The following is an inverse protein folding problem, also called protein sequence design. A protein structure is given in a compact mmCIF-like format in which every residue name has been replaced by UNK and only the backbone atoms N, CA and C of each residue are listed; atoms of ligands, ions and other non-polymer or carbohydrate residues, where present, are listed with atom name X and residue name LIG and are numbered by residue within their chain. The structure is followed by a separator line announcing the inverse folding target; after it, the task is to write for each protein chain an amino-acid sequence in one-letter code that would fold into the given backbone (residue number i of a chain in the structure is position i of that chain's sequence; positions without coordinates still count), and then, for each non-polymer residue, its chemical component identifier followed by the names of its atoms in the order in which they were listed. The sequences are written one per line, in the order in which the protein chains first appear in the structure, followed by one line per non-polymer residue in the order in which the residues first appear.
data_IF_098805684675
#
_entry.id   IF_098805684675
#
_cell.length_a   1.000
_cell.length_b   1.000
_cell.length_c   1.000
_cell.angle_alpha   90.00
_cell.angle_beta   90.00
_cell.angle_gamma   90.00
#
_symmetry.space_group_name_H-M   'P 1'
#
loop_
_entity.id
_entity.type
_entity.pdbx_description
1 polymer ?
#
# COMPACT_ATOMS: atom_id res chain seq x y z
N UNK A 1 -2.16 -7.53 -21.93
CA UNK A 1 -1.69 -6.96 -23.34
C UNK A 1 -1.21 -6.66 -23.29
N UNK A 2 -0.49 -5.99 -24.59
CA UNK A 2 0.21 -5.17 -25.13
C UNK A 2 -0.64 -4.51 -26.50
N UNK A 3 -0.22 -3.05 -26.10
CA UNK A 3 -0.78 -2.36 -27.26
C UNK A 3 0.18 -2.51 -28.30
N UNK A 4 -0.29 -2.36 -29.59
CA UNK A 4 0.42 -3.23 -30.76
C UNK A 4 1.46 -1.95 -31.33
N UNK A 5 0.59 -0.74 -31.08
CA UNK A 5 2.53 1.12 -31.21
C UNK A 5 3.52 0.86 -30.73
N UNK A 6 3.00 0.83 -29.29
CA UNK A 6 3.99 1.76 -28.18
C UNK A 6 4.44 0.01 -27.65
N UNK A 7 4.35 -0.74 -28.11
CA UNK A 7 4.91 -2.43 -27.02
C UNK A 7 4.42 -1.95 -25.66
N UNK A 8 3.40 -1.09 -24.90
CA UNK A 8 3.46 -1.16 -23.63
C UNK A 8 2.67 -2.03 -23.49
N UNK A 9 3.29 -3.18 -22.24
CA UNK A 9 2.18 -4.16 -21.49
C UNK A 9 1.53 -3.33 -20.43
N UNK A 10 0.24 -3.73 -20.39
CA UNK A 10 -1.05 -3.42 -19.52
C UNK A 10 -1.78 -4.94 -19.17
N UNK A 11 -1.74 -4.56 -17.40
CA UNK A 11 -2.80 -5.49 -17.19
C UNK A 11 -4.12 -4.86 -16.36
N UNK A 12 -4.95 -5.45 -17.42
CA UNK A 12 -6.30 -4.70 -16.82
C UNK A 12 -7.28 -5.81 -15.63
N UNK A 13 -7.94 -4.89 -14.83
CA UNK A 13 -8.42 -6.04 -14.06
C UNK A 13 -9.86 -4.78 -13.50
N UNK A 14 -10.99 -5.61 -13.61
CA UNK A 14 -12.02 -4.79 -13.01
C UNK A 14 -12.42 -5.64 -11.77
N UNK A 15 -12.76 -4.84 -10.75
CA UNK A 15 -12.89 -5.32 -9.50
C UNK A 15 -14.13 -4.39 -8.38
N UNK A 16 -14.84 -4.80 -7.67
CA UNK A 16 -14.98 -3.84 -6.75
C UNK A 16 -13.84 -2.94 -6.04
N UNK A 17 -13.83 -2.12 -4.81
CA UNK A 17 -13.08 -1.38 -4.31
C UNK A 17 -13.29 -2.07 -2.49
N UNK A 18 -12.24 -2.54 -2.11
CA UNK A 18 -11.46 -2.96 -0.65
C UNK A 18 -10.89 -1.70 0.16
N UNK A 19 -10.80 -1.70 1.31
CA UNK A 19 -10.07 -0.45 1.88
C UNK A 19 -8.65 -1.57 2.55
N UNK A 20 -7.54 -0.99 2.26
CA UNK A 20 -6.74 -0.91 3.22
C UNK A 20 -6.39 0.49 4.15
N UNK A 21 -5.98 0.14 5.35
CA UNK A 21 -5.36 1.49 6.21
C UNK A 21 -3.89 1.09 7.06
N UNK A 22 -3.68 0.48 6.76
CA UNK A 22 -2.25 0.31 6.69
C UNK A 22 -0.67 1.49 6.30
N UNK A 23 0.30 1.45 6.96
CA UNK A 23 1.12 2.18 6.72
C UNK A 23 1.90 3.12 7.41
N UNK A 24 2.62 3.31 7.81
CA UNK A 24 3.89 4.70 8.12
C UNK A 24 4.51 4.91 8.02
N UNK A 25 4.91 6.15 7.98
CA UNK A 25 6.04 6.93 8.15
C UNK A 25 6.74 7.88 9.38
N UNK A 26 7.63 7.61 10.01
CA UNK A 26 8.44 8.51 10.61
C UNK A 26 8.93 9.59 10.03
N UNK A 27 8.83 10.15 8.92
CA UNK A 27 9.69 11.41 8.59
C UNK A 27 8.47 12.14 8.20
N UNK A 28 7.15 11.64 7.88
CA UNK A 28 6.17 12.71 7.24
C UNK A 28 5.13 12.40 8.40
N UNK A 29 4.90 11.44 9.10
CA UNK A 29 3.70 11.84 9.98
C UNK A 29 4.41 11.90 11.61
N UNK A 30 3.87 13.10 11.86
CA UNK A 30 4.13 13.60 12.98
C UNK A 30 3.47 13.09 14.44
N UNK A 31 2.40 12.81 14.40
CA UNK A 31 0.96 11.67 15.36
C UNK A 31 0.28 10.54 14.02
N UNK A 32 -0.07 9.75 14.99
CA UNK A 32 -0.80 8.83 14.06
C UNK A 32 -2.28 8.55 14.68
N UNK A 33 -3.13 8.57 13.26
CA UNK A 33 -4.69 8.56 14.43
C UNK A 33 -4.41 7.05 15.27
N UNK A 34 -5.36 7.60 16.23
CA UNK A 34 -5.72 6.52 17.29
C UNK A 34 -6.18 5.12 16.82
N UNK A 35 -7.40 5.87 16.05
CA UNK A 35 -8.45 5.19 15.76
C UNK A 35 -8.15 4.19 14.63
N UNK A 36 -7.26 4.41 14.25
CA UNK A 36 -6.56 3.21 12.98
C UNK A 36 -5.77 2.36 13.37
N UNK A 37 -4.75 3.24 13.82
CA UNK A 37 -3.56 2.29 13.96
C UNK A 37 -3.66 1.60 15.58
N UNK A 38 -4.35 1.94 16.23
CA UNK A 38 -4.55 0.91 17.29
C UNK A 38 -5.28 -0.53 17.15
N UNK A 39 -6.27 -0.05 15.82
CA UNK A 39 -6.83 -1.48 15.50
C UNK A 39 -6.23 -2.56 15.61
N UNK A 40 -6.69 -3.88 15.60
CA UNK A 40 -6.47 -5.09 15.90
C UNK A 40 -5.28 -5.73 14.62
N UNK A 41 -5.53 -5.46 13.39
CA UNK A 41 -4.98 -5.58 12.19
C UNK A 41 -4.49 -5.03 11.51
N UNK A 42 -3.86 -3.44 12.11
CA UNK A 42 -3.60 -2.65 11.63
C UNK A 42 -1.53 -2.48 11.89
N UNK A 43 -1.42 -2.65 10.58
CA UNK A 43 0.15 -2.80 10.29
C UNK A 43 0.91 -1.54 9.96
N UNK A 44 1.91 -1.59 10.61
CA UNK A 44 2.96 -0.05 9.82
C UNK A 44 3.75 0.20 8.98
N UNK A 45 3.35 -1.38 8.11
CA UNK A 45 3.92 -1.81 6.73
C UNK A 45 3.53 -1.59 5.84
N UNK A 46 4.20 -1.21 4.36
CA UNK A 46 3.48 -1.61 2.71
C UNK A 46 4.76 -2.32 2.66
N UNK A 47 4.42 -3.36 1.46
CA UNK A 47 5.29 -3.93 0.77
C UNK A 47 6.12 -2.55 -0.15
N UNK A 48 5.70 -1.71 -0.02
CA UNK A 48 6.38 -0.26 -0.90
C UNK A 48 7.23 -0.10 0.56
N UNK A 49 8.41 0.42 0.59
CA UNK A 49 9.00 1.19 1.76
C UNK A 49 10.79 1.58 0.95
N UNK A 50 10.63 2.62 1.81
CA UNK A 50 12.48 3.44 1.26
C UNK A 50 13.15 3.52 2.55
N UNK A 51 14.04 3.75 2.50
CA UNK A 51 15.26 4.11 3.90
C UNK A 51 14.56 5.42 4.40
N UNK A 52 14.77 5.65 5.95
CA UNK A 52 14.35 6.89 6.66
C UNK A 52 15.60 8.25 5.88
N UNK A 53 14.81 9.14 5.46
CA UNK A 53 15.94 10.84 5.03
C UNK A 53 15.93 11.70 6.57
N UNK A 54 14.91 11.24 7.57
CA UNK A 54 15.64 11.47 8.92
C UNK A 54 15.75 10.95 10.07
N UNK A 55 16.05 11.22 11.41
CA UNK A 55 16.33 10.58 12.45
C UNK A 55 14.76 10.53 13.69
N UNK A 56 13.70 11.21 12.80
CA UNK A 56 12.75 11.00 13.59
C UNK A 56 12.11 9.86 13.89
N UNK A 57 11.56 9.84 14.99
CA UNK A 57 11.15 8.29 15.65
C UNK A 57 9.59 8.04 14.91
N UNK A 58 9.87 6.94 14.08
CA UNK A 58 8.30 6.49 13.60
C UNK A 58 6.92 6.28 14.83
N UNK A 59 6.11 7.27 15.30
CA UNK A 59 4.73 7.16 16.33
C UNK A 59 4.85 5.90 17.21
N UNK A 60 4.59 4.83 15.90
CA UNK A 60 4.23 3.78 16.77
C UNK A 60 5.50 3.14 17.35
N UNK A 61 6.67 3.37 17.48
CA UNK A 61 7.31 2.12 17.91
C UNK A 61 7.54 2.55 19.93
N UNK A 62 7.12 3.23 20.00
CA UNK A 62 6.92 3.40 21.61
C UNK A 62 5.34 2.10 21.74
N UNK A 63 4.72 1.92 20.71
CA UNK A 63 3.69 0.67 21.44
C UNK A 63 4.15 -0.81 20.99
N UNK A 64 5.13 -0.75 19.59
CA UNK A 64 5.76 -1.51 19.18
C UNK A 64 6.84 -2.16 20.27
N UNK A 65 7.49 -1.40 20.88
CA UNK A 65 8.49 -1.56 21.87
C UNK A 65 7.55 -1.77 23.37
N UNK A 66 6.46 -1.38 23.30
CA UNK A 66 5.41 -2.33 24.55
C UNK A 66 5.23 -3.18 24.53
N UNK A 67 5.02 -3.89 23.12
CA UNK A 67 4.18 -5.06 22.54
C UNK A 67 5.54 -6.22 22.79
N UNK A 68 6.77 -5.78 22.34
CA UNK A 68 7.90 -6.69 22.77
C UNK A 68 8.50 -6.69 24.10
N UNK A 69 8.27 -5.70 25.24
CA UNK A 69 8.38 -5.85 26.52
C UNK A 69 7.63 -6.54 27.33
N UNK A 70 6.32 -6.36 26.43
CA UNK A 70 5.18 -7.18 27.12
C UNK A 70 4.66 -9.17 27.14
N UNK A 71 5.90 -9.41 25.66
CA UNK A 71 6.01 -10.69 25.24
C UNK A 71 6.90 -11.53 26.03
N UNK A 72 8.14 -10.46 25.75
CA UNK A 72 9.21 -11.08 26.61
C UNK A 72 9.13 -11.16 28.24
N UNK A 73 8.08 -10.57 28.74
CA UNK A 73 7.56 -10.62 30.17
C UNK A 73 6.61 -12.08 30.32
N UNK A 74 6.11 -12.46 29.43
CA UNK A 74 5.23 -13.47 29.30
C UNK A 74 6.03 -14.72 29.25
N UNK A 75 7.22 -14.67 28.50
CA UNK A 75 8.00 -15.43 28.12
C UNK A 75 8.81 -16.39 29.58
N UNK A 76 8.96 -15.02 30.09
CA UNK A 76 9.81 -15.80 31.99
C UNK A 76 8.44 -16.06 32.72
N UNK A 77 7.36 -16.52 32.17
CA UNK A 77 6.31 -17.14 33.04
C UNK A 77 6.12 -18.75 33.04
N UNK A 78 6.62 -19.37 34.06
CA UNK A 78 7.09 -20.69 34.52
C UNK A 78 5.83 -21.90 33.94
N UNK A 79 4.67 -21.55 33.79
CA UNK A 79 3.33 -22.02 33.77
C UNK A 79 3.25 -22.51 32.26
N UNK A 80 3.91 -21.41 30.94
CA UNK A 80 3.87 -21.76 29.86
C UNK A 80 4.08 -23.32 28.83
N UNK A 81 3.43 -23.98 28.21
CA UNK A 81 3.64 -25.07 27.59
C UNK A 81 4.57 -24.78 26.53
N UNK A 82 5.22 -25.62 26.06
CA UNK A 82 5.83 -25.86 25.09
C UNK A 82 5.79 -25.21 23.60
N UNK A 83 4.51 -25.26 23.32
CA UNK A 83 3.92 -24.30 21.90
C UNK A 83 3.62 -23.23 22.13
N UNK A 84 2.89 -22.53 22.88
CA UNK A 84 3.11 -21.52 23.75
C UNK A 84 4.62 -20.33 23.87
N UNK A 85 5.56 -21.23 24.24
CA UNK A 85 6.96 -20.60 24.35
C UNK A 85 7.33 -20.39 22.90
N UNK A 86 7.44 -21.39 22.28
CA UNK A 86 7.53 -21.17 21.01
C UNK A 86 7.11 -20.21 19.94
N UNK A 87 5.50 -19.92 20.25
CA UNK A 87 4.66 -18.86 19.54
C UNK A 87 4.95 -17.53 19.85
N UNK A 88 5.24 -17.63 21.53
CA UNK A 88 6.03 -16.01 21.96
C UNK A 88 7.21 -15.60 21.58
N UNK A 89 8.93 -16.93 21.34
CA UNK A 89 9.58 -16.82 20.98
C UNK A 89 9.52 -16.31 19.32
N UNK A 90 8.67 -16.65 18.37
CA UNK A 90 8.96 -16.20 16.92
C UNK A 90 8.01 -15.14 17.16
N UNK A 91 7.37 -14.53 17.83
CA UNK A 91 6.27 -13.23 18.03
C UNK A 91 7.43 -11.77 18.70
N UNK A 92 7.76 -12.20 19.60
CA UNK A 92 9.18 -11.60 19.85
C UNK A 92 10.27 -11.47 18.61
N UNK A 93 10.30 -12.41 18.07
CA UNK A 93 11.69 -12.48 16.58
C UNK A 93 10.72 -11.64 15.30
N UNK A 94 9.25 -11.55 15.58
CA UNK A 94 8.59 -10.42 14.19
C UNK A 94 8.76 -9.18 14.98
N UNK A 95 8.51 -8.92 16.62
CA UNK A 95 8.48 -7.50 16.60
C UNK A 95 9.77 -6.91 16.71
N UNK A 96 11.07 -7.68 17.01
CA UNK A 96 12.09 -7.22 16.93
C UNK A 96 12.87 -6.81 15.46
N UNK A 97 12.13 -7.53 14.51
CA UNK A 97 12.53 -7.00 13.08
C UNK A 97 11.69 -5.86 12.61
N UNK A 98 10.61 -5.89 12.78
CA UNK A 98 9.40 -4.94 12.97
C UNK A 98 10.03 -3.44 13.33
N UNK A 99 10.43 -3.23 14.78
CA UNK A 99 10.72 -2.45 15.14
C UNK A 99 12.22 -1.84 14.22
N UNK A 100 13.08 -2.52 14.09
CA UNK A 100 14.61 -2.36 13.17
C UNK A 100 14.01 -1.91 11.60
N UNK A 101 12.63 -2.02 11.44
CA UNK A 101 12.65 -1.93 9.98
C UNK A 101 11.96 -0.47 10.12
N UNK A 102 10.98 0.01 11.55
CA UNK A 102 10.72 1.18 11.90
C UNK A 102 11.57 2.00 12.07
N UNK A 103 12.83 1.59 12.89
CA UNK A 103 13.79 2.39 12.73
C UNK A 103 15.07 2.99 11.68
N UNK A 104 15.07 2.51 10.45
CA UNK A 104 15.73 2.23 9.08
C UNK A 104 14.71 2.87 8.23
N UNK A 105 13.58 2.46 7.98
CA UNK A 105 12.50 3.00 6.90
C UNK A 105 11.45 3.34 7.28
N UNK A 106 11.01 3.95 5.84
CA UNK A 106 9.63 4.60 5.96
C UNK A 106 8.52 3.98 4.62
N UNK A 107 6.76 3.52 4.88
CA UNK A 107 6.34 3.36 4.13
C UNK A 107 5.43 4.12 3.89
N UNK A 108 4.33 3.71 2.52
CA UNK A 108 3.07 4.56 2.31
C UNK A 108 2.42 5.12 3.41
N UNK A 109 1.56 5.70 3.47
CA UNK A 109 0.28 5.90 4.97
C UNK A 109 -1.22 5.70 3.89
N UNK A 110 -1.24 4.95 4.40
CA UNK A 110 -2.84 4.78 3.53
C UNK A 110 -3.87 6.00 3.45
N UNK A 111 -3.99 6.77 4.44
CA UNK A 111 -4.71 7.94 4.56
C UNK A 111 -4.05 9.21 3.60
N UNK A 112 -2.82 9.66 3.42
CA UNK A 112 -2.03 10.03 2.46
C UNK A 112 -1.51 9.81 1.07
N UNK A 113 -1.52 8.84 0.93
CA UNK A 113 -0.89 8.15 -0.05
C UNK A 113 -1.36 7.32 -0.85
N UNK A 114 -2.28 7.84 -2.33
CA UNK A 114 -2.89 6.63 -3.45
C UNK A 114 -2.22 5.80 -3.70
N UNK A 115 -2.43 4.25 -3.41
CA UNK A 115 -1.82 2.82 -3.50
C UNK A 115 -3.05 2.10 -3.85
N UNK A 116 -2.70 0.74 -4.77
CA UNK A 116 -3.70 0.01 -4.13
C UNK A 116 -2.53 -1.42 -4.11
N UNK A 117 -3.52 -2.52 -3.72
CA UNK A 117 -2.95 -3.45 -3.76
C UNK A 117 -3.02 -4.77 -4.36
N UNK A 118 -2.31 -5.50 -4.74
CA UNK A 118 -2.26 -6.82 -5.87
C UNK A 118 -2.56 -8.23 -4.85
N UNK A 119 -3.06 -9.18 -4.95
CA UNK A 119 -2.33 -10.69 -4.42
C UNK A 119 -1.18 -11.00 -4.40
N UNK A 120 -0.90 -11.33 -3.43
CA UNK A 120 0.22 -11.03 -3.00
C UNK A 120 1.24 -12.91 -4.11
N UNK A 121 0.49 -13.61 -4.43
CA UNK A 121 0.49 -14.76 -5.54
C UNK A 121 0.85 -13.95 -7.09
N UNK A 122 0.31 -12.80 -7.53
CA UNK A 122 0.75 -12.25 -8.88
C UNK A 122 2.40 -11.92 -8.73
N UNK A 123 2.85 -11.17 -7.85
CA UNK A 123 4.02 -11.22 -7.17
C UNK A 123 5.23 -12.72 -7.66
N UNK A 124 4.88 -14.17 -7.31
CA UNK A 124 5.51 -14.87 -7.76
C UNK A 124 5.77 -15.17 -9.00
N UNK A 125 4.99 -14.38 -9.79
CA UNK A 125 5.22 -14.52 -11.00
C UNK A 125 6.35 -13.45 -11.71
N UNK A 126 6.80 -12.89 -11.16
CA UNK A 126 7.41 -11.35 -11.57
C UNK A 126 8.54 -11.68 -12.39
N UNK A 127 8.96 -12.64 -12.24
CA UNK A 127 10.86 -13.27 -12.70
C UNK A 127 9.84 -13.87 -13.82
N UNK A 128 8.90 -14.07 -13.95
CA UNK A 128 8.36 -15.52 -15.29
C UNK A 128 7.60 -14.99 -16.20
N UNK A 129 7.04 -13.75 -15.85
CA UNK A 129 6.01 -13.29 -17.06
C UNK A 129 6.26 -11.68 -16.47
N UNK A 130 6.51 -11.02 -17.70
CA UNK A 130 6.51 -9.85 -18.56
C UNK A 130 5.23 -8.80 -17.96
N UNK A 131 4.09 -9.50 -18.03
CA UNK A 131 2.90 -8.77 -17.41
C UNK A 131 2.17 -8.90 -15.77
N UNK A 132 3.30 -9.87 -14.96
CA UNK A 132 3.03 -9.90 -13.67
C UNK A 132 3.80 -8.63 -12.98
N UNK A 133 2.86 -7.86 -12.11
CA UNK A 133 2.86 -6.70 -11.70
C UNK A 133 3.99 -7.30 -10.48
N UNK A 134 4.06 -5.63 -10.19
CA UNK A 134 5.88 -5.18 -9.21
C UNK A 134 5.16 -3.75 -8.13
N UNK A 135 5.36 -4.56 -6.65
CA UNK A 135 5.55 -3.63 -5.72
C UNK A 135 6.41 -2.23 -6.41
N UNK A 136 5.37 -0.93 -6.37
CA UNK A 136 5.80 0.68 -7.17
C UNK A 136 5.76 0.59 -8.74
N UNK A 137 5.26 -0.54 -9.54
CA UNK A 137 4.49 -0.61 -10.85
C UNK A 137 3.56 0.46 -10.63
N UNK A 138 3.01 1.77 -11.53
CA UNK A 138 2.25 2.65 -11.79
C UNK A 138 0.84 2.32 -12.21
N UNK A 139 -0.20 2.66 -11.42
CA UNK A 139 -1.21 2.26 -11.82
C UNK A 139 -2.00 3.53 -12.13
N UNK A 140 -2.97 3.51 -13.16
CA UNK A 140 -4.61 3.96 -13.36
C UNK A 140 -5.66 3.51 -12.64
N UNK A 141 -6.28 3.93 -11.72
CA UNK A 141 -7.51 3.80 -11.15
C UNK A 141 -8.87 4.40 -11.64
N UNK A 142 -10.00 3.57 -12.55
CA UNK A 142 -10.55 4.67 -13.34
C UNK A 142 -11.99 4.00 -12.92
N UNK A 143 -12.75 4.96 -12.45
CA UNK A 143 -13.85 5.33 -11.63
C UNK A 143 -14.87 6.00 -12.40
N UNK A 144 -15.98 6.24 -12.24
CA UNK A 144 -16.69 7.06 -12.66
C UNK A 144 -16.67 8.04 -13.79
N UNK A 145 -15.74 8.55 -14.93
CA UNK A 145 -15.37 9.34 -15.47
C UNK A 145 -13.67 10.13 -15.11
N UNK A 146 -13.10 9.21 -14.05
CA UNK A 146 -11.83 10.25 -13.25
C UNK A 146 -10.94 8.78 -13.75
N UNK A 147 -10.34 9.25 -13.60
CA UNK A 147 -8.81 8.91 -13.71
C UNK A 147 -7.75 9.19 -12.75
N UNK A 148 -7.29 8.16 -11.61
CA UNK A 148 -6.72 8.37 -10.09
C UNK A 148 -5.18 7.41 -10.36
N UNK A 149 -4.57 8.53 -11.08
CA UNK A 149 -2.50 7.97 -10.56
C UNK A 149 -2.39 7.70 -9.23
N UNK A 150 -2.14 6.15 -9.26
CA UNK A 150 -1.45 5.47 -8.10
C UNK A 150 -0.25 4.81 -8.36
N UNK A 151 0.19 3.74 -6.99
CA UNK A 151 1.21 2.49 -7.50
C UNK A 151 0.73 1.44 -6.95
N UNK A 152 1.34 0.38 -7.24
CA UNK A 152 1.27 -0.85 -6.24
C UNK A 152 1.93 -0.64 -4.92
N UNK A 153 1.31 -0.24 -3.82
CA UNK A 153 2.05 0.20 -2.20
C UNK A 153 1.76 -1.26 -1.62
N UNK A 154 0.98 -2.13 -1.60
CA UNK A 154 1.13 -3.24 -0.88
C UNK A 154 0.95 -4.70 -1.64
N UNK A 155 0.78 -6.00 -0.69
CA UNK A 155 0.20 -6.84 -1.44
C UNK A 155 -0.29 -7.47 -0.29
N UNK A 156 -1.98 -7.86 -0.48
CA UNK A 156 -2.65 -8.49 0.15
C UNK A 156 -2.72 -10.04 0.51
N UNK A 157 -3.87 -10.37 0.83
CA UNK A 157 -4.33 -12.03 0.23
C UNK A 157 -4.45 -12.55 -0.49
N UNK A 158 -4.48 -13.84 -1.16
CA UNK A 158 -4.03 -14.61 -2.01
C UNK A 158 -5.83 -14.31 -3.10
N UNK A 159 -6.93 -14.27 -2.11
CA UNK A 159 -7.91 -14.79 -2.43
C UNK A 159 -8.75 -13.54 -3.37
N UNK A 160 -8.41 -12.15 -3.07
CA UNK A 160 -9.09 -10.95 -3.37
C UNK A 160 -7.91 -9.60 -4.02
N UNK A 161 -8.82 -9.22 -4.97
CA UNK A 161 -8.05 -7.78 -5.71
C UNK A 161 -9.35 -6.63 -5.53
N UNK A 162 -8.81 -5.37 -5.50
CA UNK A 162 -9.41 -4.09 -5.60
C UNK A 162 -9.55 -3.73 -4.62
N UNK A 163 -7.67 -4.11 -3.33
CA UNK A 163 -8.16 -3.36 -2.08
C UNK A 163 -7.01 -2.01 -2.46
N UNK A 164 -7.60 -0.76 -1.78
CA UNK A 164 -6.73 0.27 -2.08
C UNK A 164 -6.64 1.44 -1.03
N UNK A 165 -5.64 2.24 -1.06
CA UNK A 165 -5.47 3.10 0.58
C UNK A 165 -6.71 3.70 0.85
N UNK A 166 -7.09 3.95 2.09
CA UNK A 166 -8.22 4.71 2.67
C UNK A 166 -7.75 6.34 1.98
N UNK A 167 -6.94 6.90 1.47
CA UNK A 167 -7.03 8.03 0.66
C UNK A 167 -8.04 7.69 -0.75
N UNK A 168 -7.53 7.05 -1.48
CA UNK A 168 -8.10 6.63 -2.30
C UNK A 168 -9.66 6.23 -2.62
N UNK A 169 -9.69 5.70 -1.70
CA UNK A 169 -11.14 5.04 -1.38
C UNK A 169 -11.67 6.25 -1.14
N UNK A 170 -11.77 7.29 0.18
CA UNK A 170 -12.10 8.54 0.38
C UNK A 170 -12.79 9.40 -0.59
N UNK A 171 -11.81 9.11 -1.76
CA UNK A 171 -11.83 10.29 -3.23
C UNK A 171 -12.56 9.81 -3.89
N UNK A 172 -13.26 8.11 -3.78
CA UNK A 172 -14.29 7.74 -4.63
C UNK A 172 -15.60 7.63 -3.87
N UNK A 173 -15.66 7.55 -2.49
CA UNK A 173 -16.81 7.71 -1.59
C UNK A 173 -16.48 8.54 -0.21
N UNK A 174 -16.39 9.64 0.05
CA UNK A 174 -16.26 10.46 1.32
C UNK A 174 -16.38 9.67 2.10
N UNK A 175 -17.84 9.04 2.89
CA UNK A 175 -18.13 8.31 3.71
C UNK A 175 -17.41 6.99 3.56
N UNK A 176 -16.44 6.49 2.77
CA UNK A 176 -15.72 5.25 3.38
C UNK A 176 -14.37 5.49 4.05
N UNK A 177 -14.06 4.35 5.22
CA UNK A 177 -13.62 4.32 6.57
C UNK A 177 -12.74 3.01 6.06
N UNK A 178 -11.74 2.63 7.10
CA UNK A 178 -11.10 1.49 7.45
C UNK A 178 -12.01 0.05 7.26
N UNK A 179 -13.27 0.51 7.68
CA UNK A 179 -14.15 -1.00 7.75
C UNK A 179 -15.69 -1.01 6.83
N UNK A 180 -15.74 0.70 5.93
CA UNK A 180 -16.98 0.84 5.23
C UNK A 180 -16.12 1.09 3.33
N UNK A 181 -16.73 -0.25 2.82
CA UNK A 181 -15.62 -0.15 1.12
C UNK A 181 -16.27 1.08 0.53
N UNK A 182 -15.89 1.69 -0.98
CA UNK A 182 -16.44 2.62 -1.36
C UNK A 182 -17.20 2.27 -2.37
N UNK A 183 -17.03 0.97 -3.05
CA UNK A 183 -17.84 0.18 -4.07
C UNK A 183 -17.43 -1.06 -4.09
N UNK A 184 -18.76 -1.29 -3.95
CA UNK A 184 -19.15 -3.12 -3.67
C UNK A 184 -19.45 -4.00 -5.27
N UNK A 185 -19.49 -3.17 -5.91
CA UNK A 185 -19.89 -3.65 -7.38
C UNK A 185 -18.84 -3.83 -8.36
N UNK A 186 -18.43 -5.12 -8.85
CA UNK A 186 -17.94 -4.62 -10.45
C UNK A 186 -17.40 -3.34 -11.04
N UNK A 187 -17.22 -2.33 -10.44
CA UNK A 187 -16.88 -0.99 -11.81
C UNK A 187 -15.82 -0.24 -11.39
N UNK A 188 -14.76 -0.89 -10.63
CA UNK A 188 -13.65 -0.22 -10.80
C UNK A 188 -12.62 -0.88 -11.67
N UNK A 189 -12.26 -0.24 -12.67
CA UNK A 189 -11.41 -0.58 -13.42
C UNK A 189 -9.85 -0.01 -12.89
N UNK A 190 -8.56 -1.21 -13.07
CA UNK A 190 -7.65 -0.86 -12.30
C UNK A 190 -6.46 -1.52 -13.71
N UNK A 191 -6.09 0.23 -14.10
CA UNK A 191 -5.16 -0.58 -15.28
C UNK A 191 -3.47 -0.33 -14.73
N UNK A 192 -3.19 -1.44 -14.75
CA UNK A 192 -1.41 -1.83 -14.44
C UNK A 192 -0.41 -1.49 -15.38
N UNK A 193 0.37 -0.88 -15.25
CA UNK A 193 1.88 -0.55 -15.95
C UNK A 193 2.81 -1.67 -15.59
N UNK A 194 2.90 -3.10 -15.55
CA UNK A 194 4.02 -3.91 -15.23
C UNK A 194 5.52 -3.42 -15.67
N UNK A 195 6.58 -3.72 -15.27
CA UNK A 195 7.72 -2.98 -14.94
C UNK A 195 8.20 -1.75 -15.04
N UNK A 196 6.93 -0.88 -14.82
CA UNK A 196 7.23 0.55 -14.71
C UNK A 196 8.06 1.28 -13.09
N UNK A 197 7.76 0.03 -12.47
CA UNK A 197 8.28 0.89 -10.76
C UNK A 197 9.62 1.53 -11.14
N UNK A 198 9.81 2.70 -10.10
CA UNK A 198 10.98 3.06 -10.05
C UNK A 198 11.53 2.65 -8.24
N UNK A 199 12.78 2.92 -8.69
CA UNK A 199 13.58 3.05 -7.14
C UNK A 199 12.58 3.51 -6.03
N UNK A 200 12.70 2.80 -5.19
CA UNK A 200 11.59 3.30 -4.01
C UNK A 200 12.09 4.95 -3.33
N UNK A 201 10.85 5.53 -3.10
CA UNK A 201 11.19 7.34 -2.44
C UNK A 201 9.89 7.02 -1.90
N UNK A 202 10.27 8.64 -1.18
CA UNK A 202 9.19 9.50 -0.51
C UNK A 202 7.99 9.71 -1.78
N UNK A 203 6.72 9.61 -1.51
CA UNK A 203 5.68 10.04 -2.34
C UNK A 203 5.77 11.33 -3.15
N UNK A 204 6.23 11.32 -4.31
CA UNK A 204 5.88 12.61 -5.68
C UNK A 204 4.77 12.93 -6.31
N UNK A 205 3.83 12.89 -6.36
CA UNK A 205 2.62 12.94 -6.48
C UNK A 205 2.19 13.59 -7.74
N UNK A 206 2.89 14.78 -7.68
CA UNK A 206 2.99 15.46 -9.42
C UNK A 206 4.34 14.33 -10.03
N UNK A 207 5.19 13.83 -10.43
CA UNK A 207 5.77 12.85 -10.63
C UNK A 207 4.90 11.66 -11.66
N UNK A 208 3.83 11.26 -10.07
CA UNK A 208 2.72 10.09 -10.64
C UNK A 208 2.33 10.36 -11.10
N UNK A 209 1.80 11.35 -11.46
CA UNK A 209 0.72 11.98 -12.41
C UNK A 209 1.45 12.15 -13.81
N UNK A 210 2.36 12.79 -13.49
CA UNK A 210 3.49 12.62 -15.09
C UNK A 210 3.25 11.64 -15.46
N UNK A 211 3.68 10.66 -14.87
CA UNK A 211 4.21 9.16 -15.44
C UNK A 211 3.29 8.66 -15.63
N UNK A 212 1.90 8.34 -15.29
CA UNK A 212 0.62 7.52 -15.39
C UNK A 212 0.43 8.43 -16.51
N UNK A 213 0.14 9.80 -16.85
CA UNK A 213 -0.36 10.61 -17.78
C UNK A 213 0.50 10.45 -19.31
N UNK A 214 1.66 10.42 -19.45
CA UNK A 214 2.99 9.33 -19.97
C UNK A 214 2.32 8.15 -20.58
N UNK A 215 2.07 7.64 -19.44
CA UNK A 215 1.56 5.59 -19.50
C UNK A 215 0.48 5.77 -20.31
N UNK A 216 -1.05 6.12 -20.05
CA UNK A 216 -2.20 6.19 -20.64
C UNK A 216 -1.69 7.07 -22.26
N UNK A 217 -0.80 7.78 -22.24
CA UNK A 217 -0.38 8.27 -23.89
C UNK A 217 0.11 7.66 -24.61
N UNK A 218 0.87 6.30 -24.63
CA UNK A 218 1.23 5.25 -25.00
C UNK A 218 0.65 4.29 -25.30
N UNK A 219 -1.01 3.99 -24.68
CA UNK A 219 -2.05 3.28 -25.30
C UNK A 219 -3.28 4.09 -25.77
N UNK A 220 -3.45 5.16 -25.91
CA UNK A 220 -4.12 5.47 -26.91
C UNK A 220 -4.59 7.06 -25.88
N UNK A 221 -4.17 7.66 -24.51
CA UNK A 221 -4.35 8.23 -24.32
C UNK A 221 -5.87 8.65 -23.27
N UNK A 222 -6.22 9.96 -22.64
CA UNK A 222 -8.01 9.71 -21.66
C UNK A 222 -8.53 9.42 -22.91
N UNK A 223 -9.58 8.70 -22.78
CA UNK A 223 -11.27 9.06 -23.62
C UNK A 223 -11.40 10.46 -23.57
N UNK A 224 -12.03 10.53 -24.35
CA UNK A 224 -13.21 11.67 -24.22
C UNK A 224 -14.59 11.95 -23.02
N UNK A 225 -14.63 12.68 -22.29
CA UNK A 225 -14.83 13.33 -20.74
C UNK A 225 -14.59 12.72 -19.75
N UNK A 226 -12.92 11.75 -19.83
CA UNK A 226 -12.24 11.29 -18.85
C UNK A 226 -11.40 12.70 -18.10
N UNK A 227 -11.04 12.64 -16.93
CA UNK A 227 -9.74 13.49 -17.09
C UNK A 227 -8.92 12.66 -15.47
N UNK A 228 -7.54 12.99 -15.99
CA UNK A 228 -6.80 12.76 -14.71
C UNK A 228 -6.75 13.50 -13.42
N UNK A 229 -7.08 12.68 -12.19
CA UNK A 229 -7.18 13.43 -11.70
C UNK A 229 -5.62 14.02 -10.90
N UNK A 230 -5.39 14.70 -10.06
CA UNK A 230 -4.26 15.85 -9.43
C UNK A 230 -4.64 15.35 -8.13
N UNK A 231 -3.44 14.80 -7.25
CA UNK A 231 -3.74 14.75 -5.74
C UNK A 231 -2.80 15.70 -5.01
N UNK A 232 -3.73 16.28 -4.27
CA UNK A 232 -3.18 17.05 -3.20
C UNK A 232 -2.13 16.67 -2.42
N UNK A 233 -1.20 17.84 -1.83
CA UNK A 233 0.38 16.96 -1.09
C UNK A 233 -1.13 17.28 1.05
N UNK A 234 -1.12 15.81 1.33
CA UNK A 234 -1.68 15.54 2.37
C UNK A 234 -1.08 16.06 3.55
N UNK A 235 0.11 16.63 3.70
CA UNK A 235 0.88 17.34 4.83
C UNK A 235 1.28 18.47 4.69
N UNK A 236 0.15 19.80 3.49
CA UNK A 236 0.77 20.93 2.99
C UNK A 236 -0.08 21.31 4.23
#
# INVERSE_FOLDING_TARGET
MTYAQSGRKVLFVQSEMDVVSDGSDGDRMPEYDKYIAESTNYQPFTSYGWRKKTNRPNPLLARWNKKLTDDQKKLADKGLRSSQKASIEQNISKLKREIADMKARSFLIARADPFIVIPSWMRSYASQNDFAPSVGDYVAVVYDGKVYPAIIGDTGPTWKIGEASLRLAKQLNSKATSYSRPVSDLKVSYLIFPGTAAKPDAPDLDKWNKEVNRLLNEIGGLGEGYLLHSWDNYFK
#
